data_IF_059047745535
#
_entry.id   IF_059047745535
#
_cell.length_a   1.000
_cell.length_b   1.000
_cell.length_c   1.000
_cell.angle_alpha   90.00
_cell.angle_beta   90.00
_cell.angle_gamma   90.00
#
_symmetry.space_group_name_H-M   'P 1'
#
loop_
_entity.id
_entity.type
_entity.pdbx_description
1 polymer ?
#
# COMPACT_ATOMS: atom_id res chain seq x y z
N UNK A 1 -15.02 7.64 8.90
CA UNK A 1 -15.19 6.93 8.25
C UNK A 1 -15.50 7.69 6.50
N UNK A 2 -17.10 8.13 6.77
CA UNK A 2 -17.61 9.19 5.55
C UNK A 2 -16.70 10.48 5.02
N UNK A 3 -15.99 11.05 6.12
CA UNK A 3 -14.87 11.67 5.47
C UNK A 3 -13.95 11.27 4.92
N UNK A 4 -13.18 10.18 5.53
CA UNK A 4 -12.30 9.25 5.03
C UNK A 4 -12.79 8.76 3.06
N UNK A 5 -13.70 8.29 3.00
CA UNK A 5 -14.34 7.75 1.60
C UNK A 5 -14.29 9.17 1.17
N UNK A 6 -14.77 10.66 1.81
CA UNK A 6 -14.78 11.58 0.52
C UNK A 6 -13.31 12.32 0.37
N UNK A 7 -12.37 12.07 1.05
CA UNK A 7 -11.21 12.16 0.58
C UNK A 7 -10.48 11.74 -0.01
N UNK A 8 -10.71 10.41 -0.28
CA UNK A 8 -10.11 9.53 -0.86
C UNK A 8 -10.82 9.63 -2.39
N UNK A 9 -12.27 9.38 -2.51
CA UNK A 9 -12.77 9.98 -3.83
C UNK A 9 -12.84 10.74 -4.50
N UNK A 10 -12.06 12.03 -3.71
CA UNK A 10 -11.45 13.67 -4.36
C UNK A 10 -10.20 13.62 -4.79
N UNK A 11 -9.10 12.64 -4.04
CA UNK A 11 -7.99 12.41 -4.54
C UNK A 11 -7.22 11.41 -5.14
N UNK A 12 -7.82 10.27 -5.26
CA UNK A 12 -7.66 8.89 -6.22
C UNK A 12 -6.71 9.26 -7.35
N UNK A 13 -6.89 10.41 -8.00
CA UNK A 13 -6.42 10.21 -9.25
C UNK A 13 -4.82 10.99 -8.92
N UNK A 14 -4.97 11.82 -7.88
CA UNK A 14 -4.04 12.43 -7.31
C UNK A 14 -2.87 11.52 -6.68
N UNK A 15 -2.74 10.95 -6.34
CA UNK A 15 -2.15 9.49 -5.51
C UNK A 15 -1.22 9.03 -6.56
N UNK A 16 -2.01 8.62 -8.14
CA UNK A 16 -1.12 8.15 -9.00
C UNK A 16 -0.31 9.18 -9.71
N UNK A 17 -0.73 10.41 -9.86
CA UNK A 17 0.13 11.34 -10.41
C UNK A 17 1.37 11.62 -9.63
N UNK A 18 0.97 11.78 -8.48
CA UNK A 18 1.80 12.35 -7.56
C UNK A 18 2.89 11.09 -7.21
N UNK A 19 2.83 9.85 -7.66
CA UNK A 19 3.39 8.55 -7.05
C UNK A 19 5.04 8.68 -7.35
N UNK A 20 5.58 8.06 -6.59
CA UNK A 20 6.99 7.87 -6.61
C UNK A 20 7.14 7.06 -7.86
N UNK A 21 8.27 7.09 -8.75
CA UNK A 21 8.78 6.55 -9.87
C UNK A 21 8.83 5.07 -9.58
N UNK A 22 8.01 4.09 -10.79
CA UNK A 22 8.17 2.84 -10.30
C UNK A 22 6.81 2.44 -9.66
N UNK A 23 6.14 3.14 -8.68
CA UNK A 23 5.08 2.81 -7.93
C UNK A 23 3.72 3.26 -9.17
N UNK A 24 2.76 2.14 -9.00
CA UNK A 24 1.44 2.14 -9.35
C UNK A 24 0.52 2.52 -8.14
N UNK A 25 -0.52 3.49 -8.23
CA UNK A 25 -1.41 3.22 -6.78
C UNK A 25 -2.77 2.43 -8.11
N UNK A 26 -3.59 1.30 -7.34
CA UNK A 26 -4.46 0.54 -7.51
C UNK A 26 -5.46 0.66 -6.29
N UNK A 27 -5.80 1.74 -5.72
CA UNK A 27 -7.05 2.41 -5.28
C UNK A 27 -6.57 1.96 -4.01
N UNK A 28 -7.86 2.79 -3.04
CA UNK A 28 -8.47 2.32 -2.02
C UNK A 28 -9.47 1.62 -1.65
N UNK A 29 -9.12 0.31 -0.55
CA UNK A 29 -10.68 -0.52 -0.67
C UNK A 29 -10.79 -0.40 0.96
N UNK A 30 -12.34 -0.96 1.35
CA UNK A 30 -12.28 -1.15 2.58
C UNK A 30 -12.89 -2.33 2.07
N UNK A 31 -12.51 -3.16 3.87
CA UNK A 31 -12.80 -4.34 4.24
C UNK A 31 -14.11 -4.50 4.60
N UNK A 32 -14.99 -5.57 4.08
CA UNK A 32 -16.50 -5.92 4.10
C UNK A 32 -16.48 -7.33 4.68
N UNK A 33 -17.60 -7.38 5.10
CA UNK A 33 -18.18 -8.61 5.43
C UNK A 33 -17.49 -8.99 6.74
N UNK A 34 -16.31 -8.54 7.45
CA UNK A 34 -15.77 -8.72 8.35
C UNK A 34 -14.57 -9.49 7.70
N UNK A 35 -14.46 -9.34 6.69
CA UNK A 35 -12.73 -9.53 5.96
C UNK A 35 -11.95 -8.95 6.19
N UNK A 36 -10.98 -8.98 6.88
CA UNK A 36 -10.30 -7.72 7.13
C UNK A 36 -9.53 -7.45 8.51
N UNK A 37 -8.47 -7.02 9.27
CA UNK A 37 -8.21 -6.78 10.74
C UNK A 37 -8.68 -5.18 10.77
N UNK A 38 -8.73 -4.63 9.31
CA UNK A 38 -8.44 -2.96 9.98
C UNK A 38 -9.80 -2.80 8.59
N UNK A 39 -10.10 -1.36 8.69
CA UNK A 39 -11.10 -0.68 7.92
C UNK A 39 -10.55 -0.62 6.55
N UNK A 40 -9.50 -0.50 6.04
CA UNK A 40 -9.36 -0.05 4.88
C UNK A 40 -7.87 -0.26 4.57
N UNK A 41 -7.52 -0.71 2.88
CA UNK A 41 -6.40 -0.82 2.57
C UNK A 41 -6.27 -0.26 1.31
N UNK A 42 -4.40 0.70 1.50
CA UNK A 42 -4.64 1.70 -0.06
C UNK A 42 -3.61 0.01 -0.46
N UNK A 43 -3.94 -0.23 -1.89
CA UNK A 43 -3.38 -1.16 -2.65
C UNK A 43 -1.99 -0.12 -3.66
N UNK A 44 -0.56 -0.89 -4.09
CA UNK A 44 0.28 -0.28 -4.41
C UNK A 44 0.85 -1.43 -4.91
N UNK A 45 1.28 -1.03 -6.39
CA UNK A 45 2.18 -2.04 -7.12
C UNK A 45 3.49 -1.19 -7.59
N UNK A 46 4.55 -2.13 -6.69
CA UNK A 46 5.73 -1.46 -7.38
C UNK A 46 6.28 -2.56 -8.45
N UNK A 47 7.11 -2.21 -9.73
CA UNK A 47 7.81 -3.15 -10.50
C UNK A 47 9.04 -3.40 -9.76
N UNK A 48 10.15 -3.27 -8.97
CA UNK A 48 11.24 -4.07 -8.86
C UNK A 48 11.30 -3.22 -7.07
N UNK A 49 12.19 -4.42 -6.56
CA UNK A 49 12.50 -3.76 -5.02
C UNK A 49 13.31 -2.81 -4.80
N UNK A 50 14.09 -2.41 -6.09
CA UNK A 50 14.42 -1.29 -6.41
C UNK A 50 14.14 0.26 -6.05
N UNK A 51 12.61 -0.05 -6.53
CA UNK A 51 11.35 1.03 -6.21
C UNK A 51 11.20 1.10 -5.05
N UNK A 52 11.38 0.75 -4.00
CA UNK A 52 11.87 1.23 -2.91
C UNK A 52 12.38 2.00 -2.12
N UNK A 53 13.37 2.32 -3.06
CA UNK A 53 14.48 3.50 -2.93
C UNK A 53 13.63 4.57 -3.20
N UNK A 54 13.61 4.80 -4.59
CA UNK A 54 12.73 5.68 -5.11
C UNK A 54 11.72 6.48 -4.40
N UNK A 55 11.03 5.54 -3.52
CA UNK A 55 9.54 5.76 -2.05
C UNK A 55 10.28 6.51 -1.42
N UNK A 56 11.13 6.21 -0.54
CA UNK A 56 11.86 6.86 0.42
C UNK A 56 12.66 8.21 0.19
N UNK A 57 13.20 8.25 -0.96
CA UNK A 57 13.90 9.23 -1.63
C UNK A 57 12.81 10.32 -2.84
N UNK A 58 11.76 10.45 -2.49
CA UNK A 58 10.66 11.09 -2.94
C UNK A 58 9.99 12.16 -2.41
N UNK A 59 10.58 13.42 -2.56
CA UNK A 59 10.22 14.77 -2.40
C UNK A 59 9.17 15.56 -3.21
N UNK A 60 8.39 15.21 -3.37
CA UNK A 60 6.95 15.81 -4.09
C UNK A 60 6.18 16.43 -2.92
N UNK A 61 6.17 17.87 -2.89
CA UNK A 61 5.70 18.54 -1.54
C UNK A 61 4.02 17.93 -1.83
N UNK A 62 2.86 18.24 -3.22
CA UNK A 62 1.80 17.33 -3.31
C UNK A 62 1.71 15.88 -2.59
N UNK A 63 2.79 14.90 -3.10
CA UNK A 63 2.97 14.05 -2.44
C UNK A 63 2.82 13.90 -0.90
N UNK A 64 3.90 14.72 -0.03
CA UNK A 64 3.83 14.58 1.15
C UNK A 64 2.07 15.44 1.49
N UNK A 65 1.97 16.36 1.37
CA UNK A 65 0.48 16.61 1.62
C UNK A 65 -0.42 16.07 1.80
N UNK A 66 -0.58 14.81 0.51
CA UNK A 66 -1.46 13.72 0.52
C UNK A 66 -1.20 12.82 1.30
N UNK A 67 -0.27 12.53 1.87
CA UNK A 67 0.02 11.28 3.06
C UNK A 67 -0.10 12.03 3.99
N UNK A 68 0.27 13.20 4.26
CA UNK A 68 -0.05 13.90 5.45
C UNK A 68 -1.95 13.91 6.12
N UNK A 69 -2.29 14.35 5.23
CA UNK A 69 -4.05 14.64 5.09
C UNK A 69 -3.98 13.52 5.16
N UNK A 70 -3.78 12.19 4.78
CA UNK A 70 -3.96 10.79 4.63
C UNK A 70 -4.00 10.16 6.18
N UNK A 71 -2.71 10.68 6.88
CA UNK A 71 -2.45 10.36 7.83
C UNK A 71 -3.19 10.67 9.25
N UNK A 72 -3.71 11.78 9.16
CA UNK A 72 -4.72 12.42 9.98
C UNK A 72 -5.85 11.39 9.77
N UNK A 73 -6.59 10.61 8.87
CA UNK A 73 -7.86 10.06 9.43
C UNK A 73 -6.89 8.37 10.22
N UNK A 74 -5.99 8.07 10.72
CA UNK A 74 -5.94 7.00 11.64
C UNK A 74 -4.40 7.57 12.52
N UNK A 75 -5.39 6.41 13.26
CA UNK A 75 -4.55 6.21 14.52
C UNK A 75 -2.97 6.20 14.54
N UNK A 76 -2.10 6.96 15.42
CA UNK A 76 -0.73 6.59 15.48
C UNK A 76 -0.74 4.97 15.81
N UNK A 77 0.29 4.20 15.04
CA UNK A 77 0.81 2.96 15.21
C UNK A 77 -0.54 1.96 14.92
N UNK A 78 -1.66 2.35 14.36
CA UNK A 78 -2.60 1.30 13.65
C UNK A 78 -2.45 1.27 12.19
N UNK A 79 -1.98 0.60 12.00
CA UNK A 79 -1.79 -0.52 10.21
C UNK A 79 -0.56 -1.27 9.91
N UNK A 80 -1.08 -2.52 8.76
CA UNK A 80 0.49 -2.74 8.67
C UNK A 80 0.58 -2.61 7.49
N UNK A 81 1.99 -3.24 6.76
CA UNK A 81 2.34 -2.85 5.40
C UNK A 81 2.63 -4.44 5.16
N UNK A 82 1.95 -5.09 4.49
CA UNK A 82 2.22 -6.16 3.21
C UNK A 82 2.97 -5.95 2.39
N UNK A 83 4.29 -6.88 1.66
CA UNK A 83 4.52 -6.86 0.34
C UNK A 83 3.81 -8.38 -0.32
N UNK A 84 2.98 -8.41 -1.32
CA UNK A 84 2.60 -9.62 -1.61
C UNK A 84 3.69 -10.10 -3.23
N UNK A 85 3.71 -11.07 -3.20
CA UNK A 85 4.20 -11.59 -4.65
C UNK A 85 3.02 -12.69 -5.40
N UNK A 86 2.55 -12.58 -6.59
CA UNK A 86 2.26 -13.43 -7.00
C UNK A 86 2.70 -15.23 -6.89
N UNK A 87 1.52 -16.10 -6.73
CA UNK A 87 1.90 -17.77 -5.99
C UNK A 87 3.11 -18.10 -7.06
N UNK A 88 2.52 -18.07 -8.28
CA UNK A 88 3.62 -18.65 -9.21
C UNK A 88 4.99 -17.90 -9.27
N UNK A 89 4.99 -17.09 -8.67
CA UNK A 89 6.44 -16.27 -8.65
C UNK A 89 6.65 -16.55 -6.90
N UNK A 90 6.85 -16.97 -5.98
CA UNK A 90 6.78 -17.01 -4.64
C UNK A 90 7.71 -18.40 -4.71
N UNK A 91 9.06 -18.50 -4.19
CA UNK A 91 10.21 -19.55 -3.95
C UNK A 91 9.60 -20.18 -2.75
N UNK A 92 8.92 -21.34 -2.59
CA UNK A 92 8.90 -21.78 -1.74
C UNK A 92 9.85 -23.07 -1.63
N UNK A 93 10.18 -22.73 -0.70
CA UNK A 93 11.97 -23.73 0.12
C UNK A 93 11.56 -24.90 1.39
N UNK A 94 11.22 -26.09 0.74
CA UNK A 94 10.80 -27.29 1.05
C UNK A 94 11.79 -27.94 2.37
N UNK A 95 11.87 -27.89 3.27
CA UNK A 95 12.88 -28.80 4.25
C UNK A 95 13.24 -30.08 3.67
N UNK A 96 14.75 -30.25 3.46
CA UNK A 96 15.19 -31.51 3.20
C UNK A 96 14.26 -32.86 3.77
N UNK A 97 13.98 -33.39 2.87
CA UNK A 97 13.52 -34.81 2.44
C UNK A 97 14.14 -35.60 4.25
N UNK A 98 13.46 -35.55 5.56
CA UNK A 98 14.50 -36.80 6.01
C UNK A 98 14.39 -38.02 5.35
N UNK A 99 15.86 -38.30 5.26
CA UNK A 99 15.96 -40.05 5.17
C UNK A 99 15.36 -40.78 6.02
N UNK A 100 14.52 -41.61 5.65
CA UNK A 100 13.59 -42.76 6.25
C UNK A 100 14.78 -43.68 6.34
#
# INVERSE_FOLDING_TARGET
MKDFQAYVKKNEDLFQKFAPRGWTYRGTYGYVLGFGRYGVAAMWECKKYGDFDTFREHEDPNWTRLNEELFDFFEPNQGEAVLLREIGDVKITEPPKKKR
#
